data_IF_614368961166
#
_entry.id   IF_614368961166
#
_cell.length_a   1.000
_cell.length_b   1.000
_cell.length_c   1.000
_cell.angle_alpha   90.00
_cell.angle_beta   90.00
_cell.angle_gamma   90.00
#
_symmetry.space_group_name_H-M   'P 1'
#
loop_
_entity.id
_entity.type
_entity.pdbx_description
1 polymer ?
#
# COMPACT_ATOMS: atom_id res chain seq x y z
N UNK A 1 20.91 34.61 -22.51
CA UNK A 1 20.14 33.15 -22.80
C UNK A 1 19.54 32.59 -21.25
N UNK A 2 18.30 32.74 -20.64
CA UNK A 2 18.35 32.75 -19.32
C UNK A 2 17.82 31.36 -19.59
N UNK A 3 18.03 30.25 -18.61
CA UNK A 3 17.47 28.69 -18.73
C UNK A 3 16.46 29.16 -17.43
N UNK A 4 15.12 29.03 -17.70
CA UNK A 4 13.86 28.73 -16.24
C UNK A 4 13.84 27.28 -16.41
N UNK A 5 14.26 26.57 -15.48
CA UNK A 5 14.23 26.02 -14.47
C UNK A 5 12.99 26.26 -13.88
N UNK A 6 11.82 25.49 -14.25
CA UNK A 6 10.73 25.35 -14.37
C UNK A 6 10.86 24.40 -12.84
N UNK A 7 10.55 24.25 -11.69
CA UNK A 7 10.69 23.62 -10.12
C UNK A 7 9.39 23.23 -10.54
N UNK A 8 8.91 22.09 -10.90
CA UNK A 8 7.54 21.82 -10.74
C UNK A 8 7.20 21.64 -9.15
N UNK A 9 6.22 22.35 -8.49
CA UNK A 9 6.10 21.57 -6.97
C UNK A 9 5.78 20.90 -6.89
N UNK A 10 6.61 20.07 -6.36
CA UNK A 10 6.55 18.60 -5.43
C UNK A 10 5.37 18.27 -4.63
N UNK A 11 3.90 18.71 -5.27
CA UNK A 11 2.88 18.56 -4.05
C UNK A 11 2.60 17.30 -3.37
N UNK A 12 3.61 17.29 -2.26
CA UNK A 12 3.47 15.76 -1.41
C UNK A 12 2.16 16.45 -0.66
N UNK A 13 1.05 16.02 -0.65
CA UNK A 13 -0.37 16.78 -0.02
C UNK A 13 -1.13 15.49 -0.26
N UNK A 14 -1.32 14.88 0.10
CA UNK A 14 -2.37 13.27 -0.07
C UNK A 14 -3.73 13.78 -0.81
N UNK A 15 -3.89 12.53 -1.16
CA UNK A 15 -5.53 12.46 -1.95
C UNK A 15 -5.86 13.60 -2.79
N UNK A 16 -4.87 14.04 -3.31
CA UNK A 16 -5.13 15.28 -4.12
C UNK A 16 -6.44 15.55 -4.69
N UNK A 17 -6.87 16.54 -3.74
CA UNK A 17 -8.30 17.45 -4.43
C UNK A 17 -8.06 18.22 -5.26
N UNK A 18 -8.14 17.31 -6.61
CA UNK A 18 -7.99 18.27 -7.88
C UNK A 18 -9.61 18.34 -8.33
N UNK A 19 -9.59 19.23 -9.25
CA UNK A 19 -10.59 19.51 -10.13
C UNK A 19 -10.95 18.69 -11.15
N UNK A 20 -11.61 18.16 -12.00
CA UNK A 20 -11.45 17.23 -13.68
C UNK A 20 -10.60 18.24 -14.39
N UNK A 21 -10.49 18.67 -14.35
CA UNK A 21 -9.86 20.26 -14.98
C UNK A 21 -8.28 19.76 -14.71
N UNK A 22 -8.15 20.08 -13.61
CA UNK A 22 -6.50 19.78 -13.29
C UNK A 22 -6.46 18.27 -13.26
N UNK A 23 -6.89 17.44 -12.79
CA UNK A 23 -6.78 16.10 -13.49
C UNK A 23 -6.70 15.49 -14.79
N UNK A 24 -7.22 16.24 -15.58
CA UNK A 24 -7.28 16.30 -17.37
C UNK A 24 -5.81 16.59 -17.64
N UNK A 25 -5.66 18.29 -17.27
CA UNK A 25 -4.51 18.76 -17.40
C UNK A 25 -2.96 18.04 -17.30
N UNK A 26 -3.24 17.09 -15.42
CA UNK A 26 -2.04 16.65 -15.25
C UNK A 26 -1.74 15.13 -15.88
N UNK A 27 -2.94 14.70 -16.72
CA UNK A 27 -3.04 13.26 -17.35
C UNK A 27 -2.37 14.16 -19.19
N UNK A 28 -2.52 15.12 -19.42
CA UNK A 28 -1.79 15.81 -20.81
C UNK A 28 -0.36 16.27 -20.77
N UNK A 29 0.23 16.21 -19.30
CA UNK A 29 1.72 16.40 -18.71
C UNK A 29 1.96 15.11 -18.52
N UNK A 30 1.31 13.84 -18.29
CA UNK A 30 1.84 13.07 -18.20
C UNK A 30 2.94 11.86 -19.09
N UNK A 31 2.89 12.07 -20.13
CA UNK A 31 3.52 11.66 -21.62
C UNK A 31 5.17 12.36 -21.06
N UNK A 32 5.11 13.37 -20.73
CA UNK A 32 6.62 14.02 -19.98
C UNK A 32 7.10 13.60 -18.93
N UNK A 33 6.52 13.11 -17.98
CA UNK A 33 6.08 12.22 -16.95
C UNK A 33 7.71 11.44 -16.68
N UNK A 34 8.18 11.23 -15.74
CA UNK A 34 9.39 10.14 -15.81
C UNK A 34 8.52 9.21 -14.93
N UNK A 35 8.41 7.81 -14.75
CA UNK A 35 8.15 6.78 -14.04
C UNK A 35 9.22 6.87 -13.10
N UNK A 36 8.56 6.66 -12.19
CA UNK A 36 9.28 6.20 -10.72
C UNK A 36 9.17 5.00 -10.34
N UNK A 37 10.20 3.60 -9.93
CA UNK A 37 10.43 2.69 -9.08
C UNK A 37 10.38 3.22 -7.21
N UNK A 38 9.29 2.97 -6.65
CA UNK A 38 9.31 3.07 -5.03
C UNK A 38 9.58 1.88 -4.37
N UNK A 39 10.01 1.21 -3.67
CA UNK A 39 10.28 0.08 -2.70
C UNK A 39 9.95 0.69 -1.42
N UNK A 40 9.05 -0.13 -0.60
CA UNK A 40 8.94 0.15 0.51
C UNK A 40 8.86 -0.97 1.47
N UNK A 41 9.38 -1.26 2.79
CA UNK A 41 9.44 -1.94 3.75
C UNK A 41 9.08 -1.69 5.13
N UNK A 42 8.04 -2.96 5.67
CA UNK A 42 7.35 -2.21 6.81
C UNK A 42 6.59 -3.42 7.43
N UNK A 43 5.48 -3.44 8.53
CA UNK A 43 5.34 -4.56 8.97
C UNK A 43 3.39 -3.94 9.00
N UNK A 44 2.67 -5.05 8.92
CA UNK A 44 1.41 -5.14 9.32
C UNK A 44 0.68 -5.79 10.24
N UNK A 45 0.18 -5.05 10.92
CA UNK A 45 -0.20 -5.83 12.53
C UNK A 45 -1.71 -6.05 12.19
N UNK A 46 -2.18 -7.46 11.92
CA UNK A 46 -3.72 -7.73 11.77
C UNK A 46 -4.04 -8.16 13.38
N UNK A 47 -4.88 -7.21 13.59
CA UNK A 47 -5.78 -7.55 15.24
C UNK A 47 -7.11 -8.10 15.08
N UNK A 48 -7.23 -9.18 15.83
CA UNK A 48 -8.73 -10.50 15.20
C UNK A 48 -9.11 -9.88 16.89
N UNK A 49 -8.57 -10.26 18.18
CA UNK A 49 -8.83 -10.27 19.84
C UNK A 49 -8.55 -8.45 19.82
N UNK A 50 -9.87 -8.01 20.57
CA UNK A 50 -9.21 -6.94 21.28
C UNK A 50 -8.47 -7.22 22.58
N UNK A 51 -7.98 -8.40 22.76
CA UNK A 51 -6.82 -8.02 24.13
C UNK A 51 -5.48 -7.42 23.51
N UNK A 52 -5.60 -6.62 24.08
CA UNK A 52 -4.04 -5.52 24.13
C UNK A 52 -2.64 -5.99 24.17
N UNK A 53 -2.27 -6.16 22.72
CA UNK A 53 -0.58 -6.65 22.81
C UNK A 53 0.22 -5.22 23.57
N UNK A 54 1.41 -5.05 23.94
CA UNK A 54 1.61 -4.10 24.11
C UNK A 54 1.48 -3.56 22.87
N UNK A 55 1.41 -1.72 23.08
CA UNK A 55 1.54 -0.97 21.72
C UNK A 55 2.96 -1.07 21.36
N UNK A 56 3.19 -1.36 20.04
CA UNK A 56 3.76 -1.47 19.35
C UNK A 56 4.95 -0.42 19.54
N UNK A 57 6.20 -1.04 19.73
CA UNK A 57 7.37 0.10 19.95
C UNK A 57 8.03 0.48 19.00
N UNK A 58 7.39 -0.07 17.86
CA UNK A 58 7.69 0.90 16.47
C UNK A 58 6.75 1.95 15.89
N UNK A 59 7.23 3.00 15.22
CA UNK A 59 6.04 4.38 14.99
C UNK A 59 5.13 3.44 13.94
N UNK A 60 4.20 4.60 14.09
CA UNK A 60 3.18 4.04 12.76
C UNK A 60 3.16 4.58 11.89
N UNK A 61 3.01 4.14 10.79
CA UNK A 61 3.54 4.88 9.30
C UNK A 61 1.64 5.35 8.70
N UNK A 62 1.11 4.24 8.89
CA UNK A 62 -0.23 4.44 8.48
C UNK A 62 -0.99 3.21 8.83
N UNK A 63 -2.34 2.54 8.18
CA UNK A 63 -3.32 2.02 8.77
C UNK A 63 -3.86 1.18 6.99
N UNK A 64 -3.74 -0.19 7.42
CA UNK A 64 -4.92 -1.14 6.17
C UNK A 64 -6.11 -0.96 6.56
N UNK A 65 -6.61 -0.45 5.43
CA UNK A 65 -8.22 -0.78 5.60
C UNK A 65 -8.79 -1.76 4.28
N UNK A 66 -9.79 -2.79 4.89
CA UNK A 66 -9.88 -3.43 4.15
C UNK A 66 -10.85 -4.82 4.37
N UNK A 67 -11.27 -5.75 3.52
CA UNK A 67 -12.09 -7.06 3.89
C UNK A 67 -11.48 -8.17 3.11
N UNK A 68 -11.22 -9.31 3.75
CA UNK A 68 -11.11 -10.58 3.64
C UNK A 68 -12.44 -11.34 3.84
N UNK A 69 -12.21 -12.46 2.71
CA UNK A 69 -12.80 -13.86 3.20
C UNK A 69 -12.00 -14.91 3.01
N UNK A 70 -12.15 -15.90 3.73
CA UNK A 70 -11.70 -17.08 3.82
C UNK A 70 -12.10 -18.24 2.09
N UNK A 71 -11.26 -18.42 1.66
CA UNK A 71 -11.54 -18.91 0.29
C UNK A 71 -11.45 -20.25 -0.04
N UNK A 72 -10.59 -20.39 0.70
CA UNK A 72 -10.37 -22.21 1.09
C UNK A 72 -10.13 -22.82 2.81
N UNK A 73 -10.65 -24.10 3.23
CA UNK A 73 -10.40 -24.45 4.29
C UNK A 73 -9.08 -25.73 4.23
N UNK A 74 -8.55 -25.77 5.20
CA UNK A 74 -7.70 -27.19 5.64
C UNK A 74 -5.96 -26.47 5.15
N UNK A 75 -5.87 -27.91 4.36
CA UNK A 75 -4.13 -27.98 3.47
C UNK A 75 -4.20 -26.99 2.21
N UNK A 76 -5.27 -26.26 2.08
CA UNK A 76 -5.09 -25.52 0.89
C UNK A 76 -5.52 -23.98 1.72
N UNK A 77 -5.65 -24.12 2.74
CA UNK A 77 -5.92 -22.69 3.41
C UNK A 77 -5.74 -21.23 2.98
N UNK A 78 -6.45 -20.45 2.52
CA UNK A 78 -6.33 -19.14 1.52
C UNK A 78 -7.52 -18.42 2.27
N UNK A 79 -6.70 -16.79 1.95
CA UNK A 79 -7.76 -15.58 2.25
C UNK A 79 -8.19 -14.73 0.67
N UNK A 80 -9.31 -14.69 0.62
CA UNK A 80 -9.37 -13.55 -0.51
C UNK A 80 -9.39 -12.42 -0.43
N UNK A 81 -8.70 -11.07 -0.30
CA UNK A 81 -9.69 -9.88 -0.23
C UNK A 81 -8.79 -8.81 -1.21
N UNK A 82 -9.22 -7.67 -0.27
CA UNK A 82 -9.17 -6.50 -0.92
C UNK A 82 -8.47 -4.93 0.23
N UNK A 83 -7.19 -4.54 0.27
CA UNK A 83 -6.91 -3.43 1.27
C UNK A 83 -6.14 -2.42 0.83
N UNK A 84 -6.51 -1.37 1.21
CA UNK A 84 -6.06 -0.08 0.95
C UNK A 84 -4.69 0.32 2.41
N UNK A 85 -3.92 0.38 1.77
CA UNK A 85 -2.69 0.47 2.55
C UNK A 85 -2.59 2.47 2.80
N UNK A 86 -3.01 2.67 3.83
CA UNK A 86 -2.79 4.44 3.91
C UNK A 86 -2.25 4.63 4.81
N UNK A 87 -1.19 5.22 4.12
CA UNK A 87 0.06 6.32 4.94
C UNK A 87 -0.67 7.66 5.17
N UNK A 88 0.03 7.71 6.30
CA UNK A 88 0.02 9.04 7.57
C UNK A 88 1.15 9.50 8.29
N UNK A 89 2.03 9.36 7.26
CA UNK A 89 3.61 9.89 7.89
C UNK A 89 4.67 10.04 6.65
N UNK A 90 5.65 10.86 6.62
CA UNK A 90 6.63 10.75 5.75
C UNK A 90 6.33 11.03 4.05
N UNK A 91 6.96 11.04 3.09
CA UNK A 91 6.95 11.50 2.03
C UNK A 91 5.75 11.00 1.39
N UNK A 92 5.06 9.94 1.83
CA UNK A 92 3.37 9.58 1.00
C UNK A 92 2.53 9.74 1.89
N UNK A 93 2.86 10.69 3.15
CA UNK A 93 1.51 11.22 3.86
C UNK A 93 0.49 11.45 3.09
N UNK A 94 -0.95 10.95 3.43
CA UNK A 94 -2.12 10.61 2.78
C UNK A 94 -2.05 10.39 1.71
N UNK A 95 -1.23 9.81 1.17
CA UNK A 95 -1.19 8.91 -0.33
C UNK A 95 -1.63 7.54 -0.12
N UNK A 96 -2.21 6.83 -0.92
CA UNK A 96 -2.84 5.00 -0.64
C UNK A 96 -2.33 3.93 -1.69
N UNK A 97 -2.16 2.90 -1.46
CA UNK A 97 -1.94 1.98 -2.21
C UNK A 97 -3.44 0.80 -1.98
N UNK A 98 -3.67 0.93 -3.35
CA UNK A 98 -5.05 -0.32 -3.20
C UNK A 98 -4.30 -1.84 -3.57
N UNK A 99 -4.29 -2.83 -2.58
CA UNK A 99 -4.15 -4.35 -3.18
C UNK A 99 -5.23 -4.80 -3.45
N UNK A 100 -5.31 -6.23 -3.76
CA UNK A 100 -6.06 -6.98 -4.17
C UNK A 100 -5.66 -8.36 -4.03
N UNK A 101 -5.56 -9.48 -3.91
CA UNK A 101 -5.56 -10.99 -4.09
C UNK A 101 -5.65 -11.87 -3.60
N UNK A 102 -4.97 -12.93 -3.40
CA UNK A 102 -5.43 -14.13 -2.95
C UNK A 102 -3.89 -14.23 -2.03
N UNK A 103 -4.38 -14.75 -0.81
CA UNK A 103 -3.39 -14.95 0.49
C UNK A 103 -3.25 -16.09 0.84
N UNK A 104 -2.28 -16.88 -0.09
CA UNK A 104 -2.49 -18.47 0.38
C UNK A 104 -1.50 -18.73 1.51
N UNK A 105 -1.96 -19.22 3.08
CA UNK A 105 -2.05 -18.64 4.13
C UNK A 105 -0.22 -19.81 4.58
N UNK A 106 -0.02 -21.05 3.87
CA UNK A 106 0.74 -21.62 3.89
C UNK A 106 1.75 -21.45 3.11
N UNK A 107 2.08 -20.63 1.86
CA UNK A 107 3.04 -20.08 1.11
C UNK A 107 3.79 -19.48 1.87
N UNK A 108 5.29 -19.08 1.54
CA UNK A 108 6.10 -18.28 2.30
C UNK A 108 6.19 -16.70 1.78
N UNK A 109 5.86 -16.78 0.83
CA UNK A 109 5.72 -15.88 0.17
C UNK A 109 4.55 -15.44 -0.64
N UNK A 110 3.65 -14.45 -0.49
CA UNK A 110 2.50 -14.34 -0.69
C UNK A 110 2.63 -12.62 -1.86
N UNK A 111 2.51 -13.29 -3.19
CA UNK A 111 2.66 -11.92 -4.12
C UNK A 111 0.76 -11.29 -4.52
N UNK A 112 0.51 -10.29 -4.12
CA UNK A 112 -0.34 -9.76 -4.50
C UNK A 112 -0.44 -7.92 -5.46
N UNK A 113 -0.95 -8.43 -6.36
CA UNK A 113 -0.74 -6.63 -7.15
C UNK A 113 -1.07 -5.82 -6.48
N UNK A 114 -0.70 -5.04 -6.47
CA UNK A 114 -1.20 -3.03 -6.30
C UNK A 114 -1.84 -2.86 -7.54
N UNK A 115 -3.07 -2.40 -7.82
CA UNK A 115 -4.59 -2.39 -8.69
C UNK A 115 -4.28 -0.54 -8.72
N UNK A 116 -4.09 -0.13 -7.43
CA UNK A 116 -4.32 1.13 -8.10
C UNK A 116 -3.72 2.14 -6.97
N UNK A 117 -3.37 3.21 -6.38
CA UNK A 117 -3.86 3.96 -5.95
C UNK A 117 -3.41 5.56 -5.47
N UNK A 118 -3.51 6.55 -4.76
CA UNK A 118 -4.00 8.01 -4.38
C UNK A 118 -2.92 8.36 -4.21
N UNK A 119 -2.92 9.99 -4.11
CA UNK A 119 -1.91 11.05 -4.03
C UNK A 119 -0.58 10.62 -4.86
N UNK A 120 0.68 10.23 -3.99
CA UNK A 120 2.00 10.32 -4.52
C UNK A 120 1.74 9.11 -5.60
N UNK A 121 0.69 8.20 -5.13
CA UNK A 121 0.39 6.96 -6.24
C UNK A 121 -0.57 6.95 -6.71
N UNK A 122 -0.99 7.62 -7.97
CA UNK A 122 -1.82 8.31 -8.82
C UNK A 122 -1.38 7.20 -9.86
N UNK A 123 -2.11 6.60 -10.09
CA UNK A 123 -1.61 5.34 -11.34
C UNK A 123 -0.70 4.19 -10.65
N UNK A 124 -0.83 4.01 -9.97
CA UNK A 124 -0.14 3.30 -9.62
C UNK A 124 0.34 1.58 -9.73
N UNK A 125 0.75 0.64 -9.77
CA UNK A 125 1.23 -0.53 -10.25
C UNK A 125 2.09 -1.52 -9.65
N UNK A 126 1.84 -2.33 -9.53
CA UNK A 126 3.10 -3.09 -8.81
C UNK A 126 2.75 -4.34 -8.04
N UNK A 127 3.71 -4.70 -7.22
CA UNK A 127 3.36 -5.99 -6.24
C UNK A 127 3.69 -5.76 -4.63
N UNK A 128 2.93 -6.16 -4.02
CA UNK A 128 3.08 -6.29 -2.22
C UNK A 128 3.50 -8.03 -1.93
N UNK A 129 4.72 -8.24 -1.58
CA UNK A 129 5.12 -9.41 -1.38
C UNK A 129 4.74 -9.34 0.09
N UNK A 130 4.41 -10.50 0.57
CA UNK A 130 3.49 -10.47 1.65
C UNK A 130 3.93 -11.86 2.63
N UNK A 131 5.02 -11.74 3.65
CA UNK A 131 5.45 -12.89 4.52
C UNK A 131 5.07 -12.91 5.91
N UNK A 132 4.38 -14.05 6.50
CA UNK A 132 4.10 -14.07 7.93
C UNK A 132 5.14 -14.07 8.86
N UNK A 133 5.55 -12.71 9.71
CA UNK A 133 6.61 -12.49 10.81
C UNK A 133 6.06 -13.08 11.96
N UNK A 134 5.24 -13.36 12.74
CA UNK A 134 4.76 -13.80 13.25
C UNK A 134 3.06 -14.24 13.17
N UNK A 135 2.40 -15.04 13.90
CA UNK A 135 0.99 -15.55 13.91
C UNK A 135 0.59 -16.66 15.46
N UNK A 136 -0.49 -16.40 16.03
CA UNK A 136 -1.17 -16.38 16.76
C UNK A 136 -2.12 -17.26 16.59
N UNK A 137 -2.18 -18.80 16.73
CA UNK A 137 -3.07 -19.94 16.12
C UNK A 137 -4.35 -19.28 17.17
N UNK A 138 -4.30 -19.22 18.31
CA UNK A 138 -5.50 -18.73 19.48
C UNK A 138 -5.91 -17.74 18.87
N UNK A 139 -5.56 -16.54 19.36
CA UNK A 139 -5.59 -15.19 19.15
C UNK A 139 -5.96 -14.82 17.23
N UNK A 140 -6.14 -15.41 16.44
CA UNK A 140 -5.66 -15.17 15.03
C UNK A 140 -4.90 -13.68 15.04
N UNK A 141 -4.30 -13.22 15.43
CA UNK A 141 -3.29 -12.17 15.31
C UNK A 141 -1.94 -12.44 14.76
N UNK A 142 -1.74 -11.57 13.60
CA UNK A 142 -1.08 -11.80 12.60
C UNK A 142 0.32 -10.40 12.43
N UNK A 143 1.54 -10.52 12.40
CA UNK A 143 2.61 -9.79 11.81
C UNK A 143 2.97 -9.96 10.52
N UNK A 144 2.52 -9.14 9.96
CA UNK A 144 2.99 -9.16 8.63
C UNK A 144 4.34 -8.52 7.62
N UNK A 145 5.35 -9.44 7.37
CA UNK A 145 6.27 -8.49 6.61
C UNK A 145 5.82 -8.27 5.05
N UNK A 146 6.02 -7.26 4.77
CA UNK A 146 5.89 -6.33 3.82
C UNK A 146 6.77 -5.90 2.99
N UNK A 147 6.97 -6.47 1.42
CA UNK A 147 7.61 -6.13 1.16
C UNK A 147 7.32 -5.54 -0.93
N UNK A 148 7.11 -4.01 -0.59
CA UNK A 148 6.58 -3.46 -1.73
C UNK A 148 7.40 -2.86 -3.10
N UNK A 149 7.05 -3.10 -4.36
CA UNK A 149 7.56 -2.77 -5.48
C UNK A 149 6.49 -1.95 -6.27
N UNK A 150 6.64 -0.57 -6.30
CA UNK A 150 5.66 -0.02 -6.99
C UNK A 150 6.03 0.76 -7.98
N UNK A 151 5.14 0.89 -9.55
CA UNK A 151 5.82 2.11 -10.21
C UNK A 151 4.86 3.17 -10.11
N UNK A 152 5.11 4.68 -10.03
CA UNK A 152 4.23 5.69 -10.42
C UNK A 152 5.06 6.42 -11.01
N UNK A 153 4.13 7.61 -10.80
CA UNK A 153 4.74 9.32 -11.44
C UNK A 153 5.11 10.43 -10.81
#
# INVERSE_FOLDING_TARGET
MAALIKVLPILAHGSIDQSPEAIKKWFKELRHAKEKLTELHFYVHVRVTAESPKSPSSKIIGHAHGITSSALKEKDASRIGTMNLAFNDGKFNGSTLSVLGDYPFFQKYKEMPIVGGSGAFRLARGIVTAIIHTYNDTTQNEIIDFHVLVLHY
#
